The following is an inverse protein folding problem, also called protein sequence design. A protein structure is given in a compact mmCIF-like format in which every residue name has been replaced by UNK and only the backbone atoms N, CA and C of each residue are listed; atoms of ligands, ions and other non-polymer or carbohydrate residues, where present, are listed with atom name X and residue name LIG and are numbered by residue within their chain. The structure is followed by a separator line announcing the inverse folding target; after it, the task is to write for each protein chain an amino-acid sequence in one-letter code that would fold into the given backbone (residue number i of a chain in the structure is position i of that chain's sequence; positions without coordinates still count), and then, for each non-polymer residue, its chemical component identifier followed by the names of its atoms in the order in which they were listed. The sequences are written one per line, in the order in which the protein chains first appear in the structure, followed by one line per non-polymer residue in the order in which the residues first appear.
data_IF_666934459044
#
_entry.id   IF_666934459044
#
_cell.length_a   1.000
_cell.length_b   1.000
_cell.length_c   1.000
_cell.angle_alpha   90.00
_cell.angle_beta   90.00
_cell.angle_gamma   90.00
#
_symmetry.space_group_name_H-M   'P 1'
#
loop_
_entity.id
_entity.type
_entity.pdbx_description
1 polymer ?
#
# COMPACT_ATOMS: atom_id res chain seq x y z
N UNK A 1 -43.00 11.18 -16.33
CA UNK A 1 -42.71 9.92 -16.14
C UNK A 1 -41.70 10.27 -15.98
N UNK A 2 -41.20 10.61 -14.39
CA UNK A 2 -39.47 10.63 -14.53
C UNK A 2 -39.44 9.00 -14.10
N UNK A 3 -38.05 8.83 -15.02
CA UNK A 3 -37.77 7.27 -15.16
C UNK A 3 -37.12 7.04 -13.94
N UNK A 4 -37.36 5.81 -13.70
CA UNK A 4 -36.76 4.90 -12.57
C UNK A 4 -35.08 5.30 -11.81
N UNK A 5 -34.32 5.54 -12.61
CA UNK A 5 -32.95 5.45 -12.69
C UNK A 5 -32.74 7.42 -12.07
N UNK A 6 -33.73 8.37 -12.37
CA UNK A 6 -33.67 9.37 -11.84
C UNK A 6 -33.69 9.43 -10.44
N UNK A 7 -34.32 8.83 -9.84
CA UNK A 7 -34.88 8.38 -8.66
C UNK A 7 -33.49 8.03 -7.76
N UNK A 8 -32.69 7.28 -8.33
CA UNK A 8 -31.98 6.49 -8.10
C UNK A 8 -30.36 7.10 -7.79
N UNK A 9 -30.38 7.76 -8.46
CA UNK A 9 -29.20 8.98 -8.73
C UNK A 9 -29.37 9.97 -7.71
N UNK A 10 -30.76 10.42 -7.52
CA UNK A 10 -30.96 11.65 -6.85
C UNK A 10 -30.79 11.15 -5.21
N UNK A 11 -31.26 10.26 -5.13
CA UNK A 11 -30.63 9.32 -3.55
C UNK A 11 -29.73 9.05 -3.69
N UNK A 12 -28.76 8.44 -4.43
CA UNK A 12 -27.28 8.52 -3.90
C UNK A 12 -26.53 9.60 -3.95
N UNK A 13 -26.72 11.04 -4.44
CA UNK A 13 -26.23 11.92 -4.57
C UNK A 13 -26.09 12.67 -3.07
N UNK A 14 -27.99 12.05 -2.88
CA UNK A 14 -27.89 13.01 -0.95
C UNK A 14 -27.62 12.21 -0.43
N UNK A 15 -27.45 10.94 -0.51
CA UNK A 15 -26.96 10.26 0.47
C UNK A 15 -25.23 10.24 0.82
N UNK A 16 -24.83 10.42 -0.35
CA UNK A 16 -23.28 10.99 -0.23
C UNK A 16 -23.34 11.96 0.64
N UNK A 17 -24.19 13.25 0.57
CA UNK A 17 -24.17 14.41 1.47
C UNK A 17 -24.74 14.18 2.68
N UNK A 18 -25.11 13.50 3.31
CA UNK A 18 -25.55 12.51 4.78
C UNK A 18 -26.88 13.37 4.71
N UNK A 19 -27.81 13.88 3.67
CA UNK A 19 -29.00 13.99 3.59
C UNK A 19 -30.41 13.67 3.56
N UNK A 20 -29.91 12.18 3.78
CA UNK A 20 -31.30 11.00 3.76
C UNK A 20 -32.04 11.37 5.01
N UNK A 21 -33.53 10.90 4.97
CA UNK A 21 -33.73 10.13 6.29
C UNK A 21 -33.83 8.98 6.84
N UNK A 22 -34.63 8.40 7.68
CA UNK A 22 -34.39 7.03 8.24
C UNK A 22 -35.51 6.38 7.08
N UNK A 23 -36.78 6.75 6.31
CA UNK A 23 -37.56 6.25 5.58
C UNK A 23 -36.85 6.63 4.29
N UNK A 24 -36.12 7.16 3.32
CA UNK A 24 -35.71 7.37 2.76
C UNK A 24 -34.16 6.03 2.31
N UNK A 25 -33.70 6.25 3.82
CA UNK A 25 -32.49 5.46 3.35
C UNK A 25 -33.05 4.17 3.89
N UNK A 26 -34.30 3.64 4.31
CA UNK A 26 -34.71 2.38 4.20
C UNK A 26 -35.02 1.45 2.65
N UNK A 27 -35.71 2.75 2.14
CA UNK A 27 -35.93 2.64 0.68
C UNK A 27 -34.31 2.65 -0.18
N UNK A 28 -33.68 3.51 0.00
CA UNK A 28 -32.59 3.03 -0.56
C UNK A 28 -31.64 1.82 -0.93
N UNK A 29 -31.32 1.14 0.62
CA UNK A 29 -30.86 0.64 0.94
C UNK A 29 -31.88 -1.19 0.03
N UNK A 30 -33.00 -0.99 0.31
CA UNK A 30 -34.14 -2.30 -0.50
C UNK A 30 -33.98 -2.07 -1.91
N UNK A 31 -33.30 -1.15 -2.51
CA UNK A 31 -33.30 -1.14 -4.00
C UNK A 31 -31.82 -1.38 -4.11
N UNK A 32 -30.59 -0.83 -3.46
CA UNK A 32 -29.51 -1.82 -3.43
C UNK A 32 -29.57 -3.19 -3.34
N UNK A 33 -30.25 -3.36 -2.40
CA UNK A 33 -30.73 -5.48 -2.22
C UNK A 33 -30.95 -6.05 -3.18
N UNK A 34 -32.04 -5.67 -4.15
CA UNK A 34 -32.69 -5.84 -4.91
C UNK A 34 -32.64 -5.77 -6.42
N UNK A 35 -31.52 -4.63 -6.71
CA UNK A 35 -31.24 -4.04 -8.22
C UNK A 35 -29.35 -4.55 -8.33
N UNK A 36 -29.18 -5.28 -9.28
CA UNK A 36 -28.01 -5.76 -9.87
C UNK A 36 -27.03 -3.91 -10.06
N UNK A 37 -28.08 -3.60 -11.03
CA UNK A 37 -27.86 -2.15 -11.92
C UNK A 37 -27.94 -0.96 -11.30
N UNK A 38 -28.41 -0.83 -9.86
CA UNK A 38 -28.15 -0.50 -8.90
C UNK A 38 -26.97 -0.08 -7.82
N UNK A 39 -26.58 -1.18 -7.87
CA UNK A 39 -25.40 -1.56 -6.89
C UNK A 39 -23.94 -0.86 -7.73
N UNK A 40 -24.34 -1.35 -9.27
CA UNK A 40 -23.07 -0.92 -10.11
C UNK A 40 -23.48 0.76 -10.22
N UNK A 41 -24.66 1.57 -10.38
CA UNK A 41 -24.56 2.78 -10.01
C UNK A 41 -24.18 3.13 -9.18
N UNK A 42 -24.33 2.86 -7.98
CA UNK A 42 -23.83 3.19 -6.72
C UNK A 42 -22.20 3.45 -6.36
N UNK A 43 -21.22 1.97 -6.98
CA UNK A 43 -20.39 1.91 -6.64
C UNK A 43 -19.65 2.95 -7.51
N UNK A 44 -19.79 3.22 -9.03
CA UNK A 44 -19.52 4.44 -9.69
C UNK A 44 -19.75 5.62 -9.25
N UNK A 45 -20.98 5.97 -8.37
CA UNK A 45 -21.32 7.07 -7.92
C UNK A 45 -20.21 7.45 -7.00
N UNK A 46 -19.87 6.27 -6.05
CA UNK A 46 -18.99 6.92 -4.83
C UNK A 46 -17.23 6.57 -5.09
N UNK A 47 -17.23 6.07 -6.32
CA UNK A 47 -15.57 6.41 -6.97
C UNK A 47 -15.57 7.48 -7.24
N UNK A 48 -16.20 7.86 -8.05
CA UNK A 48 -16.43 9.48 -8.10
C UNK A 48 -16.34 10.69 -7.28
N UNK A 49 -16.85 10.19 -6.17
CA UNK A 49 -17.23 11.30 -4.85
C UNK A 49 -15.69 11.68 -4.03
N UNK A 50 -15.09 9.91 -4.23
CA UNK A 50 -13.99 9.69 -3.25
C UNK A 50 -12.56 10.38 -4.24
N UNK A 51 -12.87 10.71 -5.68
CA UNK A 51 -11.89 10.97 -6.86
C UNK A 51 -11.90 12.13 -6.59
N UNK A 52 -13.06 12.88 -6.81
CA UNK A 52 -13.26 14.09 -6.82
C UNK A 52 -12.87 14.86 -5.11
N UNK A 53 -13.24 14.58 -3.79
CA UNK A 53 -12.70 14.82 -3.09
C UNK A 53 -11.01 14.44 -2.57
N UNK A 54 -10.51 14.04 -3.61
CA UNK A 54 -9.38 13.53 -3.59
C UNK A 54 -8.23 14.55 -4.71
N UNK A 55 -9.37 15.07 -5.31
CA UNK A 55 -8.98 16.52 -6.72
C UNK A 55 -8.85 17.53 -5.48
N UNK A 56 -10.11 17.43 -5.14
CA UNK A 56 -9.84 18.96 -4.48
C UNK A 56 -9.23 19.00 -3.24
N UNK A 57 -8.61 17.57 -2.13
CA UNK A 57 -7.84 17.94 -1.17
C UNK A 57 -6.26 18.13 -1.85
N UNK A 58 -5.82 18.50 -3.60
CA UNK A 58 -4.72 18.86 -4.06
C UNK A 58 -4.28 17.74 -4.30
N UNK A 59 -4.54 16.45 -4.09
CA UNK A 59 -4.17 15.12 -4.92
C UNK A 59 -4.34 15.30 -6.66
N UNK A 60 -3.00 15.27 -7.17
CA UNK A 60 -3.38 14.68 -8.62
C UNK A 60 -4.02 14.01 -9.19
N UNK A 61 -5.10 13.67 -9.60
CA UNK A 61 -5.92 12.34 -9.71
C UNK A 61 -4.87 12.22 -11.64
N UNK A 62 -3.91 10.94 -10.72
CA UNK A 62 -3.40 10.60 -11.70
C UNK A 62 -4.02 9.61 -12.66
N UNK A 63 -4.46 10.04 -13.86
CA UNK A 63 -5.12 9.33 -14.95
C UNK A 63 -4.98 8.05 -15.09
N UNK A 64 -5.71 6.83 -14.49
CA UNK A 64 -6.13 5.17 -14.80
C UNK A 64 -7.45 5.35 -15.27
N UNK A 65 -7.16 5.93 -16.78
CA UNK A 65 -8.65 5.46 -17.62
C UNK A 65 -8.39 4.27 -17.85
N UNK A 66 -8.82 3.06 -17.00
CA UNK A 66 -9.18 1.70 -16.95
C UNK A 66 -9.89 1.57 -17.60
N UNK A 67 -10.17 1.58 -19.66
CA UNK A 67 -11.45 1.34 -20.00
C UNK A 67 -11.97 -0.14 -19.05
N UNK A 68 -11.91 -0.97 -17.89
CA UNK A 68 -12.56 -1.76 -17.62
C UNK A 68 -13.91 -2.34 -18.43
N UNK A 69 -13.48 -2.94 -19.86
CA UNK A 69 -14.32 -3.86 -20.37
C UNK A 69 -14.70 -4.69 -19.39
N UNK A 70 -16.38 -4.55 -19.09
CA UNK A 70 -17.25 -5.46 -18.44
C UNK A 70 -16.89 -7.08 -18.97
N UNK A 71 -16.55 -8.05 -18.13
CA UNK A 71 -16.04 -9.18 -19.06
C UNK A 71 -17.54 -9.59 -19.35
N UNK A 72 -17.71 -9.79 -20.65
CA UNK A 72 -18.88 -10.48 -21.33
C UNK A 72 -19.17 -11.39 -20.61
N UNK A 73 -20.61 -11.44 -19.86
CA UNK A 73 -21.17 -12.77 -19.41
C UNK A 73 -21.44 -13.81 -20.39
N UNK A 74 -20.30 -14.28 -20.04
CA UNK A 74 -20.33 -16.04 -20.55
C UNK A 74 -21.57 -16.81 -20.65
N UNK A 75 -22.59 -16.43 -21.12
CA UNK A 75 -23.69 -17.33 -20.98
C UNK A 75 -23.13 -18.77 -21.47
N UNK A 76 -23.28 -19.61 -20.68
CA UNK A 76 -23.12 -21.01 -21.14
C UNK A 76 -23.93 -21.47 -21.98
N UNK A 77 -23.75 -22.00 -23.38
CA UNK A 77 -24.59 -21.98 -24.67
C UNK A 77 -25.02 -23.35 -23.83
N UNK A 78 -26.03 -23.36 -24.86
CA UNK A 78 -26.95 -24.37 -25.15
C UNK A 78 -26.80 -25.92 -26.11
N UNK A 79 -25.68 -26.23 -25.61
CA UNK A 79 -24.77 -27.33 -25.98
C UNK A 79 -24.91 -28.47 -25.72
N UNK A 80 -25.22 -28.69 -24.29
CA UNK A 80 -25.36 -29.74 -23.03
C UNK A 80 -26.51 -30.66 -23.12
N UNK A 81 -27.23 -30.04 -24.03
CA UNK A 81 -28.63 -31.05 -24.55
C UNK A 81 -29.19 -31.67 -26.16
N UNK A 82 -27.52 -32.39 -26.48
CA UNK A 82 -28.14 -33.37 -27.30
C UNK A 82 -26.63 -34.75 -27.24
N UNK A 83 -26.86 -35.78 -27.21
CA UNK A 83 -26.20 -36.88 -27.57
C UNK A 83 -25.64 -37.48 -26.44
N UNK A 84 -26.84 -38.10 -25.72
CA UNK A 84 -26.72 -40.18 -25.30
C UNK A 84 -27.30 -40.34 -26.52
N UNK A 85 -27.09 -41.32 -27.69
CA UNK A 85 -26.69 -42.34 -27.43
C UNK A 85 -26.00 -43.18 -28.84
N UNK A 86 -24.68 -43.71 -29.24
CA UNK A 86 -24.78 -45.13 -29.47
C UNK A 86 -23.23 -45.65 -28.86
N UNK A 87 -22.77 -47.06 -27.54
CA UNK A 87 -22.24 -48.28 -27.77
C UNK A 87 -21.16 -48.27 -29.04
N UNK A 88 -20.16 -48.89 -28.38
CA UNK A 88 -18.10 -49.02 -28.68
C UNK A 88 -17.36 -49.35 -29.78
N UNK A 89 -17.06 -49.10 -30.66
CA UNK A 89 -15.75 -49.55 -31.59
C UNK A 89 -15.00 -48.05 -31.78
N UNK A 90 -14.10 -47.90 -31.12
CA UNK A 90 -12.83 -46.88 -32.04
C UNK A 90 -11.79 -47.01 -30.75
N UNK A 91 -11.91 -48.25 -29.97
CA UNK A 91 -10.67 -47.93 -29.14
C UNK A 91 -9.05 -48.10 -29.91
N UNK A 92 -8.61 -48.04 -31.26
CA UNK A 92 -7.51 -48.11 -32.04
C UNK A 92 -7.02 -47.22 -32.77
N UNK A 93 -7.86 -46.11 -33.09
CA UNK A 93 -7.79 -45.24 -33.99
C UNK A 93 -7.13 -43.69 -33.18
N UNK A 94 -7.10 -43.86 -31.75
CA UNK A 94 -6.39 -42.74 -31.72
C UNK A 94 -5.41 -42.48 -30.78
N UNK A 95 -4.53 -43.82 -31.29
CA UNK A 95 -3.09 -43.66 -30.82
C UNK A 95 -2.06 -43.51 -31.57
N UNK A 96 -2.34 -43.76 -32.89
CA UNK A 96 -1.78 -43.41 -34.23
C UNK A 96 -1.49 -41.54 -34.32
N UNK A 97 -2.24 -40.56 -34.32
CA UNK A 97 -2.38 -39.50 -34.21
C UNK A 97 -1.79 -38.13 -33.76
N UNK A 98 -1.41 -38.80 -32.01
CA UNK A 98 -1.38 -38.06 -31.09
C UNK A 98 0.87 -38.27 -31.13
N UNK A 99 1.08 -39.09 -32.23
CA UNK A 99 2.74 -39.47 -32.28
C UNK A 99 3.40 -38.46 -33.43
N UNK A 100 2.40 -37.34 -34.35
CA UNK A 100 3.00 -36.76 -35.59
C UNK A 100 2.45 -35.23 -35.05
N UNK A 101 2.32 -35.03 -33.66
CA UNK A 101 1.80 -33.52 -33.23
C UNK A 101 3.10 -32.91 -32.31
N UNK A 102 3.79 -33.86 -32.71
CA UNK A 102 5.49 -33.49 -31.15
C UNK A 102 6.04 -32.89 -31.56
N UNK A 103 6.53 -32.86 -32.82
CA UNK A 103 7.47 -32.08 -33.55
C UNK A 103 7.00 -31.23 -34.42
N UNK A 104 6.24 -30.32 -34.20
CA UNK A 104 6.03 -29.18 -34.99
C UNK A 104 5.31 -27.76 -34.50
N UNK A 105 5.65 -27.66 -33.00
CA UNK A 105 5.30 -26.79 -32.22
C UNK A 105 6.76 -25.84 -31.77
N UNK A 106 7.10 -25.19 -32.75
CA UNK A 106 8.36 -24.25 -32.58
C UNK A 106 8.10 -24.26 -30.96
N UNK A 107 9.27 -24.38 -30.12
CA UNK A 107 9.81 -23.70 -29.10
C UNK A 107 8.69 -22.66 -29.20
N UNK A 108 8.60 -21.84 -27.51
CA UNK A 108 7.76 -20.59 -27.60
C UNK A 108 8.70 -19.47 -27.69
N UNK A 109 9.00 -18.08 -28.74
CA UNK A 109 9.44 -17.42 -28.90
C UNK A 109 9.65 -17.19 -27.53
N UNK A 110 10.48 -16.72 -26.37
CA UNK A 110 10.90 -15.61 -25.32
C UNK A 110 10.60 -14.51 -26.10
N UNK A 111 9.18 -14.12 -25.27
CA UNK A 111 8.41 -12.83 -25.16
C UNK A 111 10.07 -12.45 -24.17
N UNK A 112 9.82 -11.08 -24.96
CA UNK A 112 11.22 -10.53 -24.38
C UNK A 112 10.48 -10.16 -22.29
N UNK A 113 11.39 -10.83 -21.52
CA UNK A 113 10.90 -10.42 -19.96
C UNK A 113 10.44 -8.74 -20.06
N UNK A 114 8.64 -8.81 -19.73
CA UNK A 114 8.41 -7.60 -19.20
C UNK A 114 9.48 -7.61 -17.82
N UNK A 115 10.48 -6.53 -17.69
CA UNK A 115 10.69 -6.12 -15.98
C UNK A 115 9.41 -5.86 -15.00
N UNK A 116 8.96 -6.95 -15.53
CA UNK A 116 8.06 -7.01 -13.71
C UNK A 116 9.14 -6.22 -12.82
N UNK A 117 8.01 -4.87 -12.48
CA UNK A 117 8.58 -3.86 -11.10
C UNK A 117 8.64 -4.47 -10.15
N UNK A 118 10.26 -5.30 -9.73
CA UNK A 118 10.24 -6.25 -8.82
C UNK A 118 10.03 -5.37 -7.34
N UNK A 119 9.18 -4.65 -7.00
CA UNK A 119 8.92 -3.90 -6.34
C UNK A 119 8.36 -4.82 -4.67
N UNK A 120 8.98 -4.28 -3.61
CA UNK A 120 8.10 -5.03 -2.49
C UNK A 120 7.55 -3.90 -1.48
N UNK A 121 7.84 -2.66 -1.82
CA UNK A 121 7.27 -2.15 -0.99
C UNK A 121 7.18 -0.34 -1.68
N UNK A 122 6.01 0.33 -1.38
CA UNK A 122 6.05 1.45 -2.03
C UNK A 122 6.24 2.63 -0.71
N UNK A 123 6.86 3.64 -1.14
CA UNK A 123 6.66 5.43 -0.88
C UNK A 123 5.45 5.77 -0.41
N UNK A 124 4.64 5.93 0.94
CA UNK A 124 3.21 5.97 0.85
C UNK A 124 3.32 7.78 1.75
N UNK A 125 4.37 7.91 2.08
CA UNK A 125 4.52 9.66 2.27
C UNK A 125 6.36 9.99 2.97
N UNK A 126 6.65 11.36 2.97
CA UNK A 126 7.90 11.66 2.89
C UNK A 126 7.56 13.17 3.55
N UNK A 127 8.80 13.36 4.22
CA UNK A 127 9.19 14.99 4.89
C UNK A 127 10.02 15.10 5.43
N UNK A 128 10.75 16.13 3.97
CA UNK A 128 12.19 16.67 4.55
C UNK A 128 13.01 15.65 3.99
N UNK A 129 12.59 14.29 3.21
CA UNK A 129 13.52 13.30 3.03
C UNK A 129 14.59 13.60 1.95
N UNK A 130 15.71 13.41 2.41
CA UNK A 130 16.92 13.77 1.66
C UNK A 130 17.72 11.98 1.40
N UNK A 131 17.78 11.49 0.29
CA UNK A 131 17.73 9.53 0.32
C UNK A 131 19.25 10.12 -0.42
N UNK A 132 20.56 8.96 -0.03
CA UNK A 132 21.73 8.85 -0.57
C UNK A 132 21.65 8.89 -2.40
N UNK A 133 22.81 9.40 -2.68
CA UNK A 133 22.69 8.67 -4.09
C UNK A 133 22.09 10.11 -5.10
N UNK A 134 21.49 10.53 -4.89
CA UNK A 134 20.77 11.73 -5.83
C UNK A 134 19.40 11.05 -5.80
N UNK A 135 19.31 10.08 -5.48
CA UNK A 135 17.83 9.60 -5.33
C UNK A 135 17.22 10.70 -5.13
N UNK A 136 15.55 10.82 -5.74
CA UNK A 136 14.51 11.15 -5.45
C UNK A 136 12.76 9.71 -5.44
N UNK A 137 12.94 9.51 -4.64
CA UNK A 137 11.68 8.84 -4.48
C UNK A 137 10.36 10.21 -4.29
N UNK A 138 9.50 9.96 -5.10
CA UNK A 138 8.21 10.40 -5.00
C UNK A 138 7.15 9.25 -4.38
N UNK A 139 6.07 10.01 -3.57
CA UNK A 139 4.97 9.14 -2.88
C UNK A 139 4.29 8.43 -4.12
N UNK A 140 4.50 6.98 -3.94
CA UNK A 140 3.97 6.03 -4.82
C UNK A 140 5.07 5.44 -5.38
N UNK A 141 6.15 5.28 -4.97
CA UNK A 141 7.11 5.20 -6.09
C UNK A 141 7.57 3.90 -5.15
N UNK A 142 7.52 2.47 -6.29
CA UNK A 142 8.41 0.89 -5.73
C UNK A 142 9.38 1.29 -5.22
N UNK A 143 9.63 0.30 -3.93
CA UNK A 143 11.17 -0.13 -3.62
C UNK A 143 11.38 -1.52 -3.72
N UNK A 144 12.47 -1.93 -4.29
CA UNK A 144 12.64 -3.17 -4.81
C UNK A 144 13.89 -3.57 -3.50
N UNK A 145 14.24 -4.40 -4.10
CA UNK A 145 15.04 -5.46 -3.23
C UNK A 145 16.49 -4.90 -3.64
N UNK A 146 16.76 -3.64 -2.58
CA UNK A 146 17.99 -2.98 -2.28
C UNK A 146 18.32 -2.09 -0.87
N UNK A 147 19.62 -1.90 -1.38
CA UNK A 147 20.00 -0.49 0.45
C UNK A 147 19.25 0.55 -0.48
N UNK A 148 18.58 1.05 0.68
CA UNK A 148 18.35 2.63 0.86
C UNK A 148 18.94 3.27 1.89
N UNK A 149 19.41 4.54 1.90
CA UNK A 149 19.90 5.35 2.47
C UNK A 149 19.43 6.60 2.89
N UNK A 150 18.87 6.71 4.26
CA UNK A 150 17.62 8.21 4.07
C UNK A 150 19.03 8.91 5.08
N UNK A 151 19.54 9.96 4.36
CA UNK A 151 20.37 10.93 5.38
C UNK A 151 19.91 11.65 6.05
N UNK A 152 18.85 12.60 5.54
CA UNK A 152 17.70 13.64 6.82
C UNK A 152 16.45 12.96 6.42
N UNK A 153 15.40 13.70 7.20
CA UNK A 153 13.94 13.31 7.04
C UNK A 153 13.30 12.35 7.40
N UNK A 154 12.51 12.20 7.24
CA UNK A 154 11.15 10.88 7.13
C UNK A 154 10.49 10.38 6.34
N UNK A 155 10.67 9.30 6.20
CA UNK A 155 10.05 8.20 4.57
C UNK A 155 8.81 7.20 5.50
N UNK A 156 7.53 7.45 5.05
CA UNK A 156 6.68 6.09 5.72
C UNK A 156 6.50 5.20 4.07
N UNK A 157 7.07 4.14 4.27
CA UNK A 157 7.17 2.89 3.09
C UNK A 157 6.02 1.89 4.04
N UNK A 158 5.02 1.51 2.66
CA UNK A 158 4.25 0.61 3.20
C UNK A 158 4.69 -0.60 2.53
N UNK A 159 4.92 -1.83 2.80
CA UNK A 159 5.12 -3.29 2.19
C UNK A 159 4.27 -3.94 2.04
N UNK A 160 3.67 -4.69 0.99
CA UNK A 160 2.72 -5.05 0.35
C UNK A 160 2.12 -6.46 1.02
N UNK A 161 2.85 -6.78 2.35
CA UNK A 161 2.23 -7.63 3.26
C UNK A 161 1.46 -6.59 3.59
N UNK A 162 1.52 -5.44 3.78
CA UNK A 162 0.90 -4.38 4.63
C UNK A 162 1.19 -3.38 5.85
N UNK A 163 2.65 -4.36 5.90
CA UNK A 163 3.48 -3.66 7.12
C UNK A 163 3.55 -2.41 6.65
N UNK A 164 3.31 -0.83 7.50
CA UNK A 164 4.05 -0.05 7.58
C UNK A 164 4.82 0.07 8.00
N UNK A 165 5.69 0.93 7.59
CA UNK A 165 7.25 1.22 8.24
C UNK A 165 7.81 2.74 8.37
N UNK A 166 7.54 3.31 9.19
CA UNK A 166 8.49 4.61 9.70
C UNK A 166 10.13 4.91 9.65
N UNK A 167 10.69 5.34 8.85
CA UNK A 167 11.77 5.17 9.05
C UNK A 167 12.71 7.09 9.25
N UNK A 168 13.26 7.19 9.81
CA UNK A 168 13.47 8.64 10.30
C UNK A 168 15.35 8.64 9.77
N UNK A 169 15.39 9.89 9.53
CA UNK A 169 16.56 9.67 8.77
C UNK A 169 18.42 9.68 10.03
N UNK A 170 19.53 9.70 9.11
CA UNK A 170 20.64 9.15 9.48
C UNK A 170 20.24 7.34 9.48
N UNK A 171 19.26 6.56 8.40
CA UNK A 171 19.15 4.97 8.42
C UNK A 171 19.48 4.82 7.17
N UNK A 172 20.06 3.74 7.57
CA UNK A 172 20.58 2.57 6.01
C UNK A 172 19.51 1.31 6.63
N UNK A 173 18.74 0.70 5.27
CA UNK A 173 18.09 -0.44 6.02
C UNK A 173 18.09 -0.56 4.14
N UNK A 174 17.34 -1.99 4.05
CA UNK A 174 17.18 -3.01 2.85
C UNK A 174 16.06 -3.51 2.95
N UNK A 175 15.08 -3.86 1.84
CA UNK A 175 13.70 -4.33 2.26
C UNK A 175 13.88 -5.36 1.39
N UNK A 176 13.93 -6.48 1.69
CA UNK A 176 14.48 -7.99 1.64
C UNK A 176 12.99 -8.53 0.72
N UNK A 177 12.19 -8.76 0.97
CA UNK A 177 10.71 -8.85 0.95
C UNK A 177 9.73 -8.25 1.28
N UNK A 178 8.36 -8.80 0.91
CA UNK A 178 7.35 -7.97 1.49
C UNK A 178 7.00 -8.83 3.70
N UNK A 179 7.41 -9.57 3.62
CA UNK A 179 7.62 -9.94 5.17
C UNK A 179 8.83 -9.63 5.96
N UNK A 180 9.93 -8.73 5.43
CA UNK A 180 11.41 -8.76 5.77
C UNK A 180 11.90 -7.52 5.75
N UNK A 181 12.61 -7.34 6.46
CA UNK A 181 13.64 -5.99 6.06
C UNK A 181 14.68 -6.31 6.69
N UNK A 182 15.52 -5.16 6.68
CA UNK A 182 17.11 -5.58 7.41
C UNK A 182 17.29 -3.86 7.38
N UNK A 183 17.94 -3.64 8.91
CA UNK A 183 18.16 -2.32 9.24
C UNK A 183 19.35 -2.22 9.80
N UNK A 184 20.52 -1.73 9.12
CA UNK A 184 21.92 -1.52 9.71
C UNK A 184 21.98 -0.47 10.76
N UNK A 185 21.24 0.69 10.72
CA UNK A 185 21.72 1.55 11.22
C UNK A 185 19.75 2.51 10.82
N UNK A 186 20.08 3.79 12.12
CA UNK A 186 18.77 4.51 12.11
C UNK A 186 17.24 3.82 13.34
N UNK A 187 16.49 5.14 12.96
CA UNK A 187 15.80 4.43 13.41
C UNK A 187 14.40 4.29 13.06
N UNK A 188 13.56 2.97 13.07
CA UNK A 188 12.39 2.37 12.62
C UNK A 188 11.42 2.02 13.28
N UNK A 189 10.08 2.37 12.88
CA UNK A 189 9.00 2.15 13.48
C UNK A 189 7.89 1.17 12.51
N UNK A 190 8.14 0.03 13.01
CA UNK A 190 6.82 -1.12 12.15
C UNK A 190 5.54 -0.44 12.88
N UNK A 191 4.26 -0.88 12.11
CA UNK A 191 3.67 -1.42 12.38
C UNK A 191 3.11 -2.99 11.80
N UNK A 192 2.86 -3.80 12.16
CA UNK A 192 2.26 -5.02 11.57
C UNK A 192 0.67 -5.21 12.03
N UNK A 193 -0.01 -5.26 10.46
CA UNK A 193 -1.22 -5.75 10.75
C UNK A 193 -1.28 -7.27 11.63
N UNK A 194 -2.80 -7.85 11.58
CA UNK A 194 -3.19 -8.92 11.46
C UNK A 194 -2.80 -10.25 10.82
N UNK A 195 -2.77 -9.70 9.47
CA UNK A 195 -2.43 -10.53 8.19
C UNK A 195 -0.83 -10.66 8.16
N UNK A 196 -0.41 -9.89 8.21
CA UNK A 196 1.74 -9.81 8.58
C UNK A 196 2.27 -10.36 9.81
N UNK A 197 1.27 -10.88 10.80
CA UNK A 197 2.24 -11.68 11.81
C UNK A 197 3.49 -12.63 11.39
N UNK A 198 4.50 -12.30 11.71
CA UNK A 198 5.70 -12.76 11.79
C UNK A 198 6.91 -12.45 10.92
N UNK A 199 6.58 -10.50 10.35
CA UNK A 199 6.90 -10.10 10.46
C UNK A 199 8.70 -9.73 10.53
N UNK A 200 9.92 -9.97 9.79
CA UNK A 200 10.99 -9.63 10.79
C UNK A 200 11.81 -8.09 10.14
N UNK A 201 12.59 -8.11 11.25
CA UNK A 201 13.41 -6.93 11.00
C UNK A 201 14.95 -7.63 11.64
N UNK A 202 15.89 -7.87 10.39
CA UNK A 202 17.54 -8.09 10.88
C UNK A 202 17.85 -7.21 11.33
N UNK A 203 19.07 -7.32 11.99
CA UNK A 203 20.27 -6.42 12.84
C UNK A 203 21.51 -7.38 12.50
N UNK A 204 22.53 -6.28 13.02
CA UNK A 204 23.74 -7.08 12.82
C UNK A 204 23.57 -8.38 14.01
N UNK A 205 22.87 -8.26 15.58
CA UNK A 205 23.30 -8.99 16.42
C UNK A 205 22.03 -10.09 16.36
N UNK A 206 20.60 -9.66 15.83
CA UNK A 206 19.95 -10.78 15.59
C UNK A 206 18.85 -10.35 14.38
N UNK A 207 17.56 -11.08 14.69
CA UNK A 207 16.30 -10.69 14.27
C UNK A 207 15.53 -10.19 15.28
N UNK A 208 14.38 -9.57 14.96
CA UNK A 208 13.11 -9.38 15.77
C UNK A 208 12.01 -9.65 14.87
N UNK A 209 10.97 -10.60 15.40
CA UNK A 209 9.87 -11.09 15.27
C UNK A 209 8.91 -10.32 15.58
N UNK A 210 7.66 -10.09 14.46
CA UNK A 210 6.52 -9.45 15.42
C UNK A 210 5.20 -10.88 15.34
N UNK A 211 4.36 -10.68 16.38
CA UNK A 211 3.75 -11.46 16.80
C UNK A 211 2.54 -10.78 16.50
N UNK A 212 2.07 -10.09 15.88
CA UNK A 212 0.87 -8.82 15.81
C UNK A 212 1.04 -7.44 16.65
N UNK A 213 1.89 -6.66 16.19
CA UNK A 213 2.17 -5.61 16.74
C UNK A 213 2.50 -4.16 16.49
N UNK A 214 2.56 -3.14 17.45
CA UNK A 214 3.77 -2.27 16.76
C UNK A 214 4.69 -1.78 17.62
N UNK A 215 5.74 -2.29 17.02
CA UNK A 215 7.26 -2.50 17.71
C UNK A 215 8.10 -0.95 16.81
N UNK A 216 9.20 -0.64 17.80
CA UNK A 216 10.22 0.04 17.20
C UNK A 216 11.47 -0.34 17.32
N UNK A 217 12.72 0.06 16.53
CA UNK A 217 13.84 -0.19 16.44
C UNK A 217 14.36 0.90 16.72
N UNK A 218 15.96 0.96 17.02
CA UNK A 218 17.36 2.22 17.06
C UNK A 218 18.48 1.15 17.20
N UNK A 219 19.06 1.17 15.71
CA UNK A 219 20.04 0.76 15.68
C UNK A 219 21.31 1.51 15.15
N UNK A 220 22.38 1.50 16.24
CA UNK A 220 23.41 2.31 16.25
C UNK A 220 24.47 1.67 16.31
N UNK A 221 25.94 2.29 15.72
CA UNK A 221 27.07 1.32 16.19
C UNK A 221 27.39 0.95 17.16
N UNK A 222 27.16 0.73 18.13
CA UNK A 222 27.75 0.80 19.95
C UNK A 222 26.63 0.06 20.41
N UNK A 223 25.08 0.19 20.22
CA UNK A 223 24.37 -0.16 20.43
C UNK A 223 23.23 -0.83 19.96
N UNK A 224 21.91 -1.14 20.25
CA UNK A 224 20.55 -1.09 19.48
C UNK A 224 19.61 -1.33 20.20
N UNK A 225 18.70 -0.65 19.89
CA UNK A 225 17.27 -0.83 20.95
C UNK A 225 15.96 -1.40 20.56
N UNK A 226 15.01 -2.11 20.49
CA UNK A 226 13.91 -2.14 20.18
C UNK A 226 12.76 -2.18 21.39
N UNK A 227 12.07 -1.68 21.28
CA UNK A 227 10.79 -0.99 21.72
C UNK A 227 9.49 -1.58 21.47
N UNK A 228 8.54 -2.33 22.47
CA UNK A 228 7.32 -2.61 22.26
C UNK A 228 6.31 -1.86 22.52
N UNK A 229 5.75 -1.62 21.57
CA UNK A 229 4.62 -0.27 21.96
C UNK A 229 3.17 -0.79 21.99
N UNK A 230 2.77 -1.91 21.14
CA UNK A 230 1.10 -2.46 21.53
C UNK A 230 1.53 -4.32 21.42
N UNK A 231 1.02 -4.57 22.00
CA UNK A 231 0.82 -6.49 21.39
C UNK A 231 3.01 -7.23 21.92
N UNK A 232 3.12 -8.03 21.28
CA UNK A 232 4.28 -9.02 21.58
C UNK A 232 5.47 -9.15 20.29
N UNK A 233 6.57 -8.98 21.03
CA UNK A 233 7.69 -9.36 19.61
C UNK A 233 8.74 -10.54 20.36
N UNK A 234 9.04 -11.32 19.55
CA UNK A 234 10.53 -12.11 19.36
C UNK A 234 11.87 -11.44 19.62
N UNK A 235 12.48 -11.36 20.62
CA UNK A 235 14.24 -10.84 19.95
C UNK A 235 15.01 -12.55 19.66
N UNK A 236 15.51 -12.57 18.71
CA UNK A 236 16.33 -13.84 18.06
C UNK A 236 17.71 -13.36 18.24
N UNK A 237 18.77 -13.57 19.06
CA UNK A 237 20.50 -12.74 19.07
C UNK A 237 20.81 -14.48 18.89
N UNK A 238 22.03 -13.59 17.84
CA UNK A 238 22.88 -15.31 17.57
C UNK A 238 23.30 -15.41 18.46
N UNK A 239 23.33 -16.99 18.29
CA UNK A 239 24.16 -17.88 19.41
C UNK A 239 23.48 -17.53 20.64
N UNK A 240 22.47 -16.87 21.14
CA UNK A 240 21.75 -17.20 22.58
C UNK A 240 19.90 -17.42 22.26
N UNK A 241 19.47 -17.48 23.91
CA UNK A 241 18.72 -18.06 23.51
C UNK A 241 17.44 -17.11 23.44
N UNK A 242 16.08 -17.44 22.73
CA UNK A 242 15.52 -16.56 22.13
C UNK A 242 14.46 -15.81 23.07
N UNK A 243 14.13 -14.35 23.84
CA UNK A 243 13.33 -13.95 23.98
C UNK A 243 12.14 -13.40 23.70
N UNK A 244 11.24 -13.50 24.58
CA UNK A 244 9.91 -12.31 24.39
C UNK A 244 9.64 -11.68 25.14
N UNK A 245 9.16 -10.02 24.01
CA UNK A 245 8.88 -9.27 25.01
C UNK A 245 7.43 -8.65 24.34
N UNK A 246 6.91 -7.95 25.39
CA UNK A 246 5.46 -7.33 25.52
C UNK A 246 5.61 -5.95 25.26
N UNK A 247 4.24 -5.49 25.46
CA UNK A 247 3.75 -4.03 25.51
C UNK A 247 4.28 -3.40 26.45
N UNK A 248 5.47 -2.62 26.29
CA UNK A 248 6.04 -1.42 28.11
C UNK A 248 7.73 -1.55 28.29
N UNK A 249 7.92 -3.12 27.37
CA UNK A 249 9.62 -3.19 27.38
C UNK A 249 9.81 -3.01 26.33
N UNK A 250 11.20 -2.81 26.44
CA UNK A 250 12.33 -2.45 25.71
C UNK A 250 13.81 -3.29 25.94
N UNK A 251 14.53 -3.50 25.43
CA UNK A 251 15.61 -4.07 25.49
C UNK A 251 16.57 -3.71 24.03
N UNK A 252 17.79 -3.34 24.96
CA UNK A 252 18.64 -2.54 24.49
C UNK A 252 19.91 -3.68 24.75
N UNK A 253 20.73 -3.85 23.64
CA UNK A 253 21.65 -4.68 23.37
C UNK A 253 23.28 -4.41 22.89
N UNK A 254 24.61 -4.44 22.97
CA UNK A 254 25.05 -4.05 22.79
C UNK A 254 26.46 -5.45 21.59
N UNK A 255 27.24 -4.61 21.25
CA UNK A 255 27.63 -5.47 19.65
C UNK A 255 28.77 -6.44 20.86
N UNK A 256 28.84 -6.34 22.03
CA UNK A 256 29.33 -7.79 22.82
C UNK A 256 28.56 -8.63 23.37
N UNK A 257 27.21 -8.63 23.17
CA UNK A 257 25.86 -9.45 23.09
C UNK A 257 25.40 -9.38 24.54
N UNK A 258 25.95 -8.20 25.61
CA UNK A 258 24.97 -7.88 26.68
C UNK A 258 23.87 -7.19 26.09
N UNK A 259 22.91 -7.42 27.14
CA UNK A 259 21.76 -7.35 27.07
C UNK A 259 20.99 -6.65 28.31
N UNK A 260 20.25 -5.64 27.82
CA UNK A 260 19.63 -4.50 29.09
C UNK A 260 18.23 -4.06 29.15
N UNK A 261 17.44 -5.05 30.34
CA UNK A 261 15.97 -4.73 29.94
C UNK A 261 15.77 -2.91 30.01
N UNK A 262 14.74 -2.58 29.64
CA UNK A 262 14.81 -0.95 29.64
C UNK A 262 12.65 -0.88 29.78
N UNK A 263 12.32 0.14 30.04
CA UNK A 263 10.85 1.12 30.13
C UNK A 263 11.02 1.00 28.34
N UNK A 264 9.84 0.78 27.53
CA UNK A 264 9.49 1.14 25.82
C UNK A 264 9.27 2.56 26.33
N UNK A 265 10.05 3.40 25.18
CA UNK A 265 9.47 4.72 24.82
C UNK A 265 9.04 5.00 23.57
N UNK A 266 7.69 5.53 24.03
CA UNK A 266 6.73 5.95 22.93
C UNK A 266 7.19 7.22 22.01
N UNK A 267 7.67 7.87 22.82
CA UNK A 267 7.89 9.55 22.58
C UNK A 267 9.08 9.68 21.64
N UNK A 268 10.16 8.90 22.00
CA UNK A 268 11.58 8.70 21.02
C UNK A 268 11.45 8.31 19.72
N UNK A 269 10.19 7.69 18.87
CA UNK A 269 10.00 7.48 18.14
C UNK A 269 8.83 8.05 17.33
N UNK A 270 8.90 8.71 16.45
CA UNK A 270 8.23 9.61 15.04
C UNK A 270 7.19 8.63 15.06
N UNK A 271 5.76 8.55 15.70
CA UNK A 271 4.97 7.93 15.03
C UNK A 271 3.90 8.00 13.78
N UNK A 272 3.19 7.55 13.06
CA UNK A 272 2.29 7.51 11.72
C UNK A 272 1.03 9.20 12.23
N UNK A 273 0.42 9.27 13.22
CA UNK A 273 0.35 10.59 13.50
C UNK A 273 0.64 11.76 13.85
N UNK A 274 1.79 11.48 14.10
CA UNK A 274 2.92 12.81 14.49
C UNK A 274 3.51 13.18 13.05
N UNK A 275 3.79 11.94 12.05
CA UNK A 275 4.57 12.32 10.55
C UNK A 275 3.10 12.62 9.95
N UNK A 276 1.65 12.29 10.42
CA UNK A 276 0.72 13.18 9.86
C UNK A 276 0.56 14.62 9.45
N UNK A 277 0.98 14.89 10.81
CA UNK A 277 1.26 16.61 11.25
C UNK A 277 2.38 17.07 11.00
N UNK A 278 3.36 16.83 10.81
CA UNK A 278 4.22 17.13 9.94
C UNK A 278 4.21 17.77 8.32
N UNK A 279 3.46 16.40 8.37
CA UNK A 279 3.09 16.35 6.94
C UNK A 279 2.28 17.83 6.20
N UNK A 280 1.04 18.11 7.32
CA UNK A 280 0.12 18.76 7.04
C UNK A 280 1.22 19.90 7.39
N UNK A 281 1.80 20.08 8.24
CA UNK A 281 2.25 21.31 8.18
C UNK A 281 3.48 22.06 7.39
N UNK A 282 4.71 21.21 6.57
CA UNK A 282 5.16 21.15 5.68
C UNK A 282 3.95 21.47 4.34
N UNK A 283 2.72 21.33 4.69
CA UNK A 283 1.90 21.41 3.27
C UNK A 283 1.23 22.59 3.42
N UNK A 284 0.88 23.18 4.67
CA UNK A 284 0.79 24.55 5.03
C UNK A 284 1.70 25.30 4.36
N UNK A 285 3.03 25.27 5.55
CA UNK A 285 4.16 26.20 4.92
C UNK A 285 4.73 26.13 3.43
N UNK A 286 4.37 25.34 2.18
CA UNK A 286 4.39 25.13 0.82
C UNK A 286 3.00 25.91 0.40
N UNK A 287 2.08 26.11 0.62
CA UNK A 287 0.82 26.40 0.71
C UNK A 287 1.05 28.15 0.60
N UNK A 288 1.80 28.34 1.77
CA UNK A 288 1.98 29.77 2.03
C UNK A 288 2.61 30.34 1.11
N UNK A 289 3.99 30.17 0.93
CA UNK A 289 4.89 29.85 0.21
C UNK A 289 4.52 30.51 -1.30
N UNK A 290 3.73 29.83 -1.76
CA UNK A 290 3.34 29.69 -3.14
C UNK A 290 2.23 30.68 -3.12
N UNK A 291 1.50 30.94 -2.09
CA UNK A 291 0.38 32.04 -2.18
C UNK A 291 1.02 33.23 -2.52
N UNK A 292 2.29 33.57 -1.75
CA UNK A 292 2.92 34.87 -1.24
C UNK A 292 4.09 35.12 -2.66
N UNK A 293 4.25 33.97 -3.49
CA UNK A 293 5.02 33.83 -4.34
C UNK A 293 4.01 34.27 -5.84
N UNK A 294 2.84 33.58 -5.55
CA UNK A 294 1.39 34.24 -6.96
C UNK A 294 1.26 35.31 -6.43
N UNK A 295 1.21 35.73 -4.93
CA UNK A 295 0.90 37.23 -4.92
C UNK A 295 1.98 38.57 -5.56
N UNK A 296 3.28 37.78 -5.59
CA UNK A 296 4.18 38.59 -6.24
C UNK A 296 4.21 38.80 -7.58
N UNK A 297 3.82 37.57 -8.32
CA UNK A 297 3.67 37.25 -9.57
C UNK A 297 2.44 38.41 -10.43
N UNK A 298 1.47 37.98 -9.32
CA UNK A 298 0.07 39.12 -10.27
C UNK A 298 0.47 40.75 -9.77
N UNK A 299 1.50 40.93 -8.97
CA UNK A 299 1.97 42.71 -9.17
C UNK A 299 2.97 42.89 -10.12
N UNK A 300 3.18 41.45 -11.00
CA UNK A 300 4.19 42.33 -11.87
C UNK A 300 3.80 42.46 -12.68
N UNK A 301 3.99 43.47 -13.25
CA UNK A 301 3.20 44.27 -14.69
C UNK A 301 3.69 43.80 -16.22
N UNK A 302 4.04 42.43 -16.05
CA UNK A 302 4.60 41.74 -17.19
C UNK A 302 3.74 40.47 -17.29
N UNK A 303 2.82 40.56 -16.75
CA UNK A 303 1.94 39.12 -16.19
C UNK A 303 0.88 39.49 -17.10
N UNK A 304 1.29 38.58 -18.41
CA UNK A 304 -0.47 38.78 -19.48
C UNK A 304 -1.27 37.88 -19.09
N UNK A 305 -0.92 36.72 -18.24
CA UNK A 305 -2.35 35.47 -18.11
C UNK A 305 -1.62 34.77 -16.59
N UNK A 306 -2.88 34.40 -15.72
CA UNK A 306 -2.47 33.51 -14.91
C UNK A 306 -3.38 32.47 -14.68
N UNK A 307 -3.32 31.29 -13.87
CA UNK A 307 -4.20 30.25 -13.97
C UNK A 307 -4.06 29.99 -12.74
N UNK A 308 -5.86 29.80 -12.22
CA UNK A 308 -5.71 29.69 -10.66
C UNK A 308 -6.59 28.06 -10.28
N UNK A 309 -6.07 27.55 -9.26
CA UNK A 309 -6.35 26.77 -8.41
C UNK A 309 -7.24 26.83 -7.48
N UNK A 310 -8.74 27.07 -7.60
CA UNK A 310 -9.19 27.35 -6.28
C UNK A 310 -9.49 26.04 -5.37
#
# INVERSE_FOLDING_TARGET
MKSHDDSLRDLTVRYLRGELNADELAVFELRLRSDNAARAEFRRATRLDANLRTIAAGREATEVWETNHAPAASGVSWFVWLMRWIAPVTAVALVTTMFWWKDSVGGPEQSPSEESAAGFAVVTAQANAHWAGGRKFVTGDLLAHETLRLESGIAQIELFSGVTVVVEGDAEFKIISPMEMSVTRGKVRARVPEPAHGFRIHTAEGEVVDLGTEFALNVAATNSEVHVLDGEVEWHPHGNAMRNMKKGEALRWETDGKATALPANHAGFIGMADMSERLNTDRKVRRDEWINYSHKLRHDPRLVVSYQMG
#
